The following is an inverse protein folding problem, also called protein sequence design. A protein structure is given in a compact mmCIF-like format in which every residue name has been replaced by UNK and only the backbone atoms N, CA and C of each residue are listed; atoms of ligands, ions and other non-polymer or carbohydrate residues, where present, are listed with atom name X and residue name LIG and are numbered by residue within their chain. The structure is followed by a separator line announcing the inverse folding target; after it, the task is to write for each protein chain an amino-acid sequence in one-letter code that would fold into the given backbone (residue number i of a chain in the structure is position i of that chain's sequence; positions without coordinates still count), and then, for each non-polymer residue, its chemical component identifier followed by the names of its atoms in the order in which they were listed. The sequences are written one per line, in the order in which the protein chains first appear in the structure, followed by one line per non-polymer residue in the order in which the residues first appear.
data_IF_825486479003
#
_entry.id   IF_825486479003
#
_cell.length_a   1.000
_cell.length_b   1.000
_cell.length_c   1.000
_cell.angle_alpha   90.00
_cell.angle_beta   90.00
_cell.angle_gamma   90.00
#
_symmetry.space_group_name_H-M   'P 1'
#
loop_
_entity.id
_entity.type
_entity.pdbx_description
1 polymer ?
#
# COMPACT_ATOMS: atom_id res chain seq x y z
N UNK A 1 -16.12 -15.15 26.44
CA UNK A 1 -15.78 -13.32 25.49
C UNK A 1 -17.13 -12.62 25.62
N UNK A 2 -17.83 -12.72 24.57
CA UNK A 2 -18.98 -12.22 24.66
C UNK A 2 -19.68 -11.48 25.72
N UNK A 3 -20.31 -12.36 26.67
CA UNK A 3 -20.75 -12.40 27.61
C UNK A 3 -20.07 -11.88 28.60
N UNK A 4 -18.52 -12.23 28.88
CA UNK A 4 -17.87 -11.25 29.84
C UNK A 4 -17.87 -10.00 29.31
N UNK A 5 -17.81 -8.95 28.12
CA UNK A 5 -18.06 -8.18 28.00
C UNK A 5 -19.78 -7.46 28.59
N UNK A 6 -20.37 -8.45 27.97
CA UNK A 6 -21.72 -8.22 28.78
C UNK A 6 -22.19 -7.84 30.06
N UNK A 7 -21.70 -8.31 30.81
CA UNK A 7 -21.85 -8.23 32.00
C UNK A 7 -20.66 -6.87 32.49
N UNK A 8 -19.89 -6.30 31.94
CA UNK A 8 -19.59 -4.94 32.48
C UNK A 8 -20.73 -3.43 32.32
N UNK A 9 -21.01 -3.14 33.95
CA UNK A 9 -21.83 -1.93 33.84
C UNK A 9 -21.49 -0.51 33.12
N UNK A 10 -20.61 -0.40 32.45
CA UNK A 10 -20.18 0.72 31.98
C UNK A 10 -20.20 0.69 30.47
N UNK A 11 -20.59 -0.99 30.22
CA UNK A 11 -20.76 -0.96 28.63
C UNK A 11 -22.11 -1.54 28.24
N UNK A 12 -22.99 -1.10 29.25
CA UNK A 12 -24.13 -1.65 29.01
C UNK A 12 -25.26 -0.62 28.76
N UNK A 13 -24.83 0.68 28.32
CA UNK A 13 -25.63 1.71 27.52
C UNK A 13 -25.24 1.60 26.30
N UNK A 14 -24.08 1.03 26.12
CA UNK A 14 -23.85 0.84 24.50
C UNK A 14 -24.26 -0.48 23.76
N UNK A 15 -24.15 -1.85 24.47
CA UNK A 15 -24.69 -2.61 24.11
C UNK A 15 -26.05 -2.76 24.06
N UNK A 16 -27.01 -1.89 24.57
CA UNK A 16 -28.71 -1.24 24.73
C UNK A 16 -28.56 -1.32 22.75
N UNK A 17 -27.70 0.00 22.75
CA UNK A 17 -27.86 1.07 21.30
C UNK A 17 -27.30 0.12 20.20
N UNK A 18 -26.29 -0.81 20.03
CA UNK A 18 -25.94 -0.87 19.24
C UNK A 18 -26.34 -2.78 18.66
N UNK A 19 -26.81 -3.53 19.43
CA UNK A 19 -26.84 -4.88 19.29
C UNK A 19 -28.23 -5.20 18.09
N UNK A 20 -29.25 -3.71 18.24
CA UNK A 20 -30.61 -3.66 17.35
C UNK A 20 -30.05 -3.40 15.97
N UNK A 21 -28.63 -2.82 15.67
CA UNK A 21 -28.38 -2.51 14.23
C UNK A 21 -27.27 -3.17 13.59
N UNK A 22 -26.69 -4.24 14.41
CA UNK A 22 -25.63 -5.05 13.50
C UNK A 22 -26.86 -6.09 13.08
N UNK A 23 -27.93 -6.44 13.37
CA UNK A 23 -28.68 -7.21 12.96
C UNK A 23 -29.59 -7.03 11.39
N UNK A 24 -29.36 -5.61 11.52
CA UNK A 24 -29.72 -4.82 10.12
C UNK A 24 -28.74 -4.65 9.03
N UNK A 25 -27.71 -4.79 9.08
CA UNK A 25 -26.58 -4.50 7.72
C UNK A 25 -26.69 -5.92 7.11
N UNK A 26 -26.54 -5.51 6.13
CA UNK A 26 -26.83 -6.26 4.66
C UNK A 26 -25.39 -6.99 5.08
N UNK A 27 -25.68 -8.41 5.34
CA UNK A 27 -24.46 -9.45 5.53
C UNK A 27 -24.74 -9.51 6.87
N UNK A 28 -25.32 -9.35 7.75
CA UNK A 28 -25.75 -9.57 9.11
C UNK A 28 -26.31 -10.64 9.54
N UNK A 29 -26.11 -12.06 8.88
CA UNK A 29 -26.65 -13.49 9.16
C UNK A 29 -27.45 -13.53 10.71
N UNK A 30 -29.02 -13.47 10.67
CA UNK A 30 -29.39 -14.26 11.65
C UNK A 30 -28.49 -14.90 12.67
N UNK A 31 -29.65 -14.72 14.17
CA UNK A 31 -29.28 -15.69 15.19
C UNK A 31 -29.14 -17.15 14.92
N UNK A 32 -28.03 -18.21 14.63
CA UNK A 32 -28.44 -19.18 14.35
C UNK A 32 -27.26 -19.79 14.62
N UNK A 33 -27.20 -21.50 15.31
CA UNK A 33 -26.67 -21.50 16.55
C UNK A 33 -25.19 -22.00 16.40
N UNK A 34 -24.64 -21.80 15.22
CA UNK A 34 -22.79 -22.06 15.13
C UNK A 34 -21.97 -21.12 14.55
N UNK A 35 -22.73 -19.73 14.31
CA UNK A 35 -21.43 -18.83 13.68
C UNK A 35 -21.35 -18.65 14.66
N UNK A 36 -19.49 -18.65 14.74
CA UNK A 36 -18.34 -18.08 15.68
C UNK A 36 -18.29 -16.83 15.45
N UNK A 37 -19.24 -15.36 15.49
CA UNK A 37 -19.07 -14.09 15.19
C UNK A 37 -17.65 -13.76 15.85
N UNK A 38 -17.22 -13.02 14.59
CA UNK A 38 -15.91 -12.69 15.20
C UNK A 38 -16.45 -11.47 16.45
N UNK A 39 -15.55 -11.31 17.64
CA UNK A 39 -16.38 -10.17 18.61
C UNK A 39 -15.39 -8.64 17.87
N UNK A 40 -14.42 -9.13 17.06
CA UNK A 40 -14.15 -7.14 16.16
C UNK A 40 -14.75 -6.95 15.44
N UNK A 41 -16.06 -7.61 14.86
CA UNK A 41 -16.44 -7.60 13.43
C UNK A 41 -17.49 -6.52 13.90
N UNK A 42 -17.44 -5.96 14.87
CA UNK A 42 -18.35 -4.94 15.72
C UNK A 42 -17.37 -3.45 15.50
N UNK A 43 -16.24 -3.35 15.36
CA UNK A 43 -15.74 -2.49 15.15
C UNK A 43 -15.29 -1.83 13.42
N UNK A 44 -16.33 -2.92 12.88
CA UNK A 44 -15.89 -2.49 11.27
C UNK A 44 -17.04 -1.51 11.27
N UNK A 45 -18.36 -1.59 12.17
CA UNK A 45 -19.42 -0.60 11.62
C UNK A 45 -18.93 1.35 12.06
N UNK A 46 -18.95 1.86 11.28
CA UNK A 46 -18.76 3.16 11.36
C UNK A 46 -19.39 3.70 12.59
N UNK A 47 -20.84 3.48 13.27
CA UNK A 47 -21.06 3.72 14.00
C UNK A 47 -20.37 3.84 15.80
N UNK A 48 -19.59 2.98 15.50
CA UNK A 48 -18.21 2.94 16.78
C UNK A 48 -17.23 3.75 16.92
N UNK A 49 -17.42 4.61 16.09
CA UNK A 49 -16.52 6.28 15.59
C UNK A 49 -16.99 7.52 16.12
N UNK A 50 -18.38 7.11 16.21
CA UNK A 50 -19.20 8.50 16.13
C UNK A 50 -18.71 9.57 16.92
N UNK A 51 -18.53 10.66 16.68
CA UNK A 51 -18.31 12.07 17.14
C UNK A 51 -18.42 11.94 18.86
N UNK A 52 -19.75 11.81 18.81
CA UNK A 52 -20.60 11.93 20.52
C UNK A 52 -19.30 10.57 21.53
N UNK A 53 -18.97 9.60 20.54
CA UNK A 53 -18.57 8.46 21.35
C UNK A 53 -17.05 7.95 21.67
N UNK A 54 -16.21 8.87 20.36
CA UNK A 54 -14.93 9.26 20.34
C UNK A 54 -14.69 10.43 21.59
N UNK A 55 -15.36 11.30 21.51
CA UNK A 55 -15.31 12.72 22.56
C UNK A 55 -15.94 12.18 23.56
N UNK A 56 -16.29 11.47 24.08
CA UNK A 56 -16.40 11.07 25.50
C UNK A 56 -15.54 9.67 26.09
N UNK A 57 -15.07 9.10 25.09
CA UNK A 57 -14.16 8.32 25.30
C UNK A 57 -14.67 6.68 25.00
N UNK A 58 -15.88 6.25 25.34
CA UNK A 58 -16.74 5.40 25.17
C UNK A 58 -15.95 3.93 24.82
N UNK A 59 -16.00 4.59 23.13
CA UNK A 59 -15.67 3.81 21.64
C UNK A 59 -14.38 3.29 21.94
N UNK A 60 -13.35 4.48 22.63
CA UNK A 60 -12.05 3.20 22.88
C UNK A 60 -11.78 2.75 24.32
N UNK A 61 -12.89 3.02 25.32
CA UNK A 61 -13.01 2.17 26.52
C UNK A 61 -13.08 1.04 26.13
N UNK A 62 -14.16 0.55 24.99
CA UNK A 62 -15.09 -0.83 25.15
C UNK A 62 -13.70 -1.33 23.68
N UNK A 63 -13.22 -0.84 23.03
CA UNK A 63 -11.89 -1.20 22.10
C UNK A 63 -10.96 -2.37 23.37
N UNK A 64 -10.55 -1.15 23.94
CA UNK A 64 -9.63 -1.43 25.47
C UNK A 64 -9.90 -2.28 25.81
N UNK A 65 -11.36 -2.54 25.90
CA UNK A 65 -12.10 -3.85 27.22
C UNK A 65 -12.20 -5.27 26.12
N UNK A 66 -12.62 -4.96 25.21
CA UNK A 66 -12.62 -6.19 24.48
C UNK A 66 -10.70 -6.95 23.92
N UNK A 67 -9.82 -5.73 23.62
CA UNK A 67 -8.55 -6.13 23.31
C UNK A 67 -8.09 -6.98 24.57
N UNK A 68 -8.42 -6.45 25.77
CA UNK A 68 -7.95 -7.03 27.07
C UNK A 68 -8.35 -8.32 27.33
N UNK A 69 -9.88 -8.59 27.31
CA UNK A 69 -10.35 -9.57 27.26
C UNK A 69 -9.95 -10.71 26.41
N UNK A 70 -9.47 -10.40 24.96
CA UNK A 70 -9.22 -11.58 24.03
C UNK A 70 -7.58 -11.87 24.59
N UNK A 71 -7.02 -10.86 25.10
CA UNK A 71 -5.41 -11.43 25.32
C UNK A 71 -5.33 -11.93 26.49
N UNK A 72 -6.23 -11.93 27.14
CA UNK A 72 -6.42 -13.22 28.07
C UNK A 72 -6.72 -14.82 28.16
N UNK A 73 -7.10 -14.79 27.15
CA UNK A 73 -7.61 -15.81 26.29
C UNK A 73 -6.98 -16.76 25.10
N UNK A 74 -6.08 -15.77 24.47
CA UNK A 74 -5.46 -16.11 23.10
C UNK A 74 -4.12 -15.05 23.21
N UNK A 75 -3.12 -15.59 22.45
CA UNK A 75 -1.93 -14.94 22.30
C UNK A 75 -1.85 -13.77 21.36
N UNK A 76 -1.11 -13.11 21.19
CA UNK A 76 -0.82 -11.68 20.45
C UNK A 76 -1.15 -12.22 18.86
N UNK A 77 -0.80 -13.18 18.74
CA UNK A 77 -0.29 -13.51 16.89
C UNK A 77 -1.78 -13.48 16.42
N UNK A 78 -2.84 -14.30 17.07
CA UNK A 78 -4.14 -14.50 17.00
C UNK A 78 -4.99 -13.37 16.62
N UNK A 79 -4.59 -12.65 17.79
CA UNK A 79 -5.56 -10.83 18.12
C UNK A 79 -5.33 -10.33 16.85
N UNK A 80 -3.54 -10.41 16.57
CA UNK A 80 -3.12 -9.59 15.04
C UNK A 80 -3.70 -10.12 13.70
N UNK A 81 -3.54 -11.19 13.51
CA UNK A 81 -4.28 -11.88 12.50
C UNK A 81 -6.12 -11.38 11.93
N UNK A 82 -6.84 -11.37 13.26
CA UNK A 82 -7.97 -10.83 13.42
C UNK A 82 -8.20 -9.44 12.81
N UNK A 83 -7.35 -8.56 13.85
CA UNK A 83 -7.11 -7.14 13.66
C UNK A 83 -7.25 -6.70 12.24
N UNK A 84 -5.89 -7.48 11.64
CA UNK A 84 -5.92 -7.29 9.68
C UNK A 84 -7.44 -7.73 9.18
N UNK A 85 -7.45 -8.86 9.43
CA UNK A 85 -8.69 -9.02 9.04
C UNK A 85 -10.01 -8.49 9.01
N UNK A 86 -10.12 -7.56 10.10
CA UNK A 86 -11.57 -6.62 10.11
C UNK A 86 -10.67 -5.07 9.62
N UNK A 87 -9.59 -5.15 9.35
CA UNK A 87 -9.30 -3.44 9.42
C UNK A 87 -8.93 -2.57 10.03
N UNK A 88 -8.82 -3.53 11.61
CA UNK A 88 -8.83 -2.34 12.63
C UNK A 88 -7.44 -2.03 12.88
N UNK A 89 -7.08 -0.98 11.98
CA UNK A 89 -4.95 -1.40 11.71
C UNK A 89 -5.20 0.21 11.58
N UNK A 90 -3.75 0.92 11.73
CA UNK A 90 -3.14 2.32 10.73
C UNK A 90 -4.40 2.97 11.49
N UNK A 91 -4.72 3.84 10.52
CA UNK A 91 -5.26 5.33 10.85
C UNK A 91 -6.99 4.66 11.11
N UNK A 92 -7.26 3.75 11.12
CA UNK A 92 -8.63 3.26 11.45
C UNK A 92 -8.54 3.19 12.66
N UNK A 93 -7.58 2.65 13.51
CA UNK A 93 -7.16 2.42 15.24
C UNK A 93 -7.54 4.19 15.88
N UNK A 94 -6.98 4.88 14.91
CA UNK A 94 -6.83 6.40 15.20
C UNK A 94 -8.31 6.98 15.29
N UNK A 95 -9.16 6.74 14.64
CA UNK A 95 -10.37 6.91 14.75
C UNK A 95 -11.39 7.11 15.80
N UNK A 96 -10.92 5.43 17.03
CA UNK A 96 -10.89 5.87 18.27
C UNK A 96 -10.88 6.60 18.67
N UNK A 97 -9.64 7.49 18.70
CA UNK A 97 -8.82 8.81 19.91
C UNK A 97 -9.21 9.94 19.14
N UNK A 98 -9.76 10.79 20.40
CA UNK A 98 -9.93 12.32 19.89
C UNK A 98 -8.86 13.01 19.05
N UNK A 99 -9.52 14.00 17.87
CA UNK A 99 -8.29 14.25 17.11
C UNK A 99 -6.96 14.78 17.40
N UNK A 100 -7.39 15.26 18.93
CA UNK A 100 -6.47 16.29 19.40
C UNK A 100 -5.13 14.82 20.32
N UNK A 101 -5.90 13.81 20.32
CA UNK A 101 -4.89 12.46 20.78
C UNK A 101 -4.22 11.55 19.83
N UNK A 102 -4.54 12.12 18.51
CA UNK A 102 -4.25 10.91 17.29
C UNK A 102 -2.85 11.14 17.08
N UNK A 103 -1.80 10.75 18.16
CA UNK A 103 -0.22 10.79 18.08
C UNK A 103 0.39 9.61 18.66
N UNK A 104 1.21 8.99 18.04
CA UNK A 104 1.77 7.30 18.17
C UNK A 104 2.11 7.67 20.09
N UNK A 105 2.89 8.63 20.31
CA UNK A 105 2.81 8.98 21.38
C UNK A 105 1.74 8.47 22.50
N UNK A 106 0.73 9.34 22.04
CA UNK A 106 -0.66 9.37 22.98
C UNK A 106 -0.71 8.02 22.90
N UNK A 107 -1.16 7.46 22.02
CA UNK A 107 -1.50 5.58 21.79
C UNK A 107 -0.49 4.95 22.18
N UNK A 108 0.71 4.80 22.25
CA UNK A 108 1.38 4.52 23.24
C UNK A 108 1.03 3.87 24.67
N UNK A 109 1.06 5.68 25.10
CA UNK A 109 1.14 6.01 26.64
C UNK A 109 -0.52 5.16 27.19
N UNK A 110 -1.44 5.32 26.32
CA UNK A 110 -2.67 4.91 26.63
C UNK A 110 -2.83 3.50 26.42
N UNK A 111 -2.50 2.52 26.03
CA UNK A 111 -2.15 1.22 26.04
C UNK A 111 -1.60 0.79 26.87
N UNK A 112 -0.51 0.91 26.80
CA UNK A 112 0.49 0.84 27.93
C UNK A 112 0.05 0.99 29.33
N UNK A 113 -0.76 2.06 29.77
CA UNK A 113 -1.46 2.23 30.92
C UNK A 113 -2.59 1.98 31.10
N UNK A 114 -2.82 0.81 30.15
CA UNK A 114 -3.91 -0.02 29.83
C UNK A 114 -3.38 -1.84 29.95
N UNK A 115 -2.49 -1.45 30.72
CA UNK A 115 -1.64 -3.27 30.45
C UNK A 115 -1.25 -3.68 29.07
N UNK A 116 -2.00 -3.38 27.66
CA UNK A 116 -2.12 -3.92 26.40
C UNK A 116 -0.77 -3.57 25.76
N UNK A 117 0.36 -3.39 26.52
CA UNK A 117 2.06 -3.20 26.05
C UNK A 117 2.32 -4.45 24.86
N UNK A 118 1.82 -5.64 24.83
CA UNK A 118 2.29 -6.39 23.56
C UNK A 118 1.17 -5.69 22.20
N UNK A 119 -0.06 -5.15 22.32
CA UNK A 119 -0.85 -4.77 21.43
C UNK A 119 0.25 -3.28 20.67
N UNK A 120 1.07 -2.71 21.77
CA UNK A 120 1.96 -1.41 21.59
C UNK A 120 3.13 -2.07 21.06
N UNK A 121 3.83 -2.99 21.44
CA UNK A 121 4.80 -3.46 20.41
C UNK A 121 4.72 -3.90 19.63
N UNK A 122 3.49 -4.86 19.14
CA UNK A 122 2.92 -5.14 18.16
C UNK A 122 2.57 -3.94 17.04
N UNK A 123 1.93 -2.81 17.50
CA UNK A 123 1.67 -1.35 16.64
C UNK A 123 3.04 -1.32 15.99
N UNK A 124 3.78 -1.04 16.85
CA UNK A 124 5.26 -0.30 16.80
C UNK A 124 6.23 -1.21 16.20
N UNK A 125 6.14 -2.63 16.22
CA UNK A 125 6.97 -3.77 15.43
C UNK A 125 6.57 -3.39 14.27
N UNK A 126 5.12 -4.04 14.03
CA UNK A 126 4.60 -4.09 12.54
C UNK A 126 4.30 -2.83 11.86
N UNK A 127 3.92 -1.82 12.26
CA UNK A 127 3.41 -0.66 11.40
C UNK A 127 5.37 0.43 11.16
N UNK A 128 6.03 0.27 12.01
CA UNK A 128 7.50 0.53 12.16
C UNK A 128 8.71 -0.03 11.74
N UNK A 129 8.32 -1.35 11.64
CA UNK A 129 8.99 -2.07 10.94
C UNK A 129 9.06 -1.62 9.36
N UNK A 130 7.52 -1.52 9.09
CA UNK A 130 7.28 -0.73 7.64
C UNK A 130 8.66 0.23 7.52
N UNK A 131 8.32 1.28 7.84
CA UNK A 131 9.22 2.71 8.30
C UNK A 131 10.56 2.49 8.41
N UNK A 132 11.10 0.96 9.53
CA UNK A 132 12.43 1.44 10.13
C UNK A 132 12.95 0.71 8.97
N UNK A 133 12.51 -0.38 8.09
CA UNK A 133 13.46 -1.55 7.47
C UNK A 133 13.19 -0.63 6.33
N UNK A 134 11.93 0.73 5.91
CA UNK A 134 12.24 1.41 4.30
C UNK A 134 13.32 2.43 4.85
N UNK A 135 13.46 2.74 6.31
CA UNK A 135 14.83 3.91 6.21
C UNK A 135 15.95 2.97 6.25
N UNK A 136 16.21 1.81 7.24
CA UNK A 136 17.73 1.01 6.71
C UNK A 136 17.73 0.58 5.73
N UNK A 137 17.22 0.26 4.71
CA UNK A 137 17.11 -0.34 2.87
C UNK A 137 17.39 1.54 2.55
N UNK A 138 17.02 2.13 2.76
CA UNK A 138 17.03 3.61 1.95
C UNK A 138 18.61 3.54 2.19
N UNK A 139 19.42 3.69 3.34
CA UNK A 139 20.47 3.88 3.87
C UNK A 139 21.55 2.83 3.21
N UNK A 140 21.04 1.24 3.69
CA UNK A 140 21.76 0.69 2.86
C UNK A 140 22.31 0.68 1.52
N UNK A 141 21.22 1.03 0.85
CA UNK A 141 20.78 1.08 -0.56
C UNK A 141 21.67 2.50 -1.40
N UNK A 142 21.92 3.46 -0.64
CA UNK A 142 22.79 4.53 -0.94
C UNK A 142 24.37 4.38 -0.73
N UNK A 143 24.35 3.99 1.02
CA UNK A 143 25.78 3.04 1.08
C UNK A 143 26.39 2.11 0.20
N UNK A 144 25.24 1.25 -0.66
CA UNK A 144 25.81 0.14 -1.18
C UNK A 144 26.34 1.24 -2.90
N UNK A 145 25.38 2.09 -3.44
CA UNK A 145 25.81 2.73 -4.29
C UNK A 145 26.99 3.39 -4.10
N UNK A 146 27.26 4.36 -3.32
CA UNK A 146 28.28 4.62 -3.28
C UNK A 146 29.52 3.48 -3.24
N UNK A 147 29.82 2.43 -2.31
CA UNK A 147 30.53 1.19 -2.65
C UNK A 147 30.88 0.71 -3.93
N UNK A 148 29.82 0.75 -4.63
CA UNK A 148 29.71 0.20 -6.00
C UNK A 148 30.71 1.29 -6.86
N UNK A 149 30.20 2.59 -6.67
CA UNK A 149 30.94 3.32 -7.49
C UNK A 149 32.25 3.31 -6.92
N UNK A 150 32.96 3.27 -5.66
CA UNK A 150 34.05 2.63 -5.36
C UNK A 150 34.77 2.12 -5.98
N UNK A 151 34.10 0.46 -5.96
CA UNK A 151 34.55 -0.61 -6.62
C UNK A 151 34.37 -0.70 -8.19
N UNK A 152 33.99 0.22 -8.89
CA UNK A 152 34.27 0.47 -10.00
C UNK A 152 33.00 -0.86 -11.09
N UNK A 153 31.76 -0.87 -10.55
CA UNK A 153 30.76 -1.73 -10.71
C UNK A 153 30.03 -0.24 -11.65
N UNK A 154 29.43 -1.37 -13.23
CA UNK A 154 28.82 -0.43 -14.09
C UNK A 154 27.28 -0.16 -13.95
N UNK A 155 26.62 1.18 -14.20
CA UNK A 155 25.07 1.36 -13.73
C UNK A 155 24.26 0.15 -14.03
N UNK A 156 24.29 -0.40 -14.59
CA UNK A 156 23.97 -1.96 -15.20
C UNK A 156 23.36 -3.17 -14.07
N UNK A 157 24.97 -3.50 -13.44
CA UNK A 157 24.97 -3.87 -12.13
C UNK A 157 24.18 -3.08 -11.12
N UNK A 158 24.38 -2.02 -10.69
CA UNK A 158 24.03 -1.21 -10.09
C UNK A 158 22.42 -1.39 -10.20
N UNK A 159 21.90 -1.32 -10.89
CA UNK A 159 20.44 -1.14 -11.44
C UNK A 159 19.79 -2.47 -11.31
N UNK A 160 20.25 -3.68 -11.48
CA UNK A 160 19.98 -5.14 -11.29
C UNK A 160 19.96 -5.54 -9.98
N UNK A 161 20.99 -4.93 -9.01
CA UNK A 161 20.88 -5.52 -7.54
C UNK A 161 20.11 -4.44 -6.89
N UNK A 162 19.84 -2.68 -7.20
CA UNK A 162 19.19 -2.38 -7.05
C UNK A 162 17.78 -2.76 -6.81
N UNK A 163 17.07 -3.11 -7.85
CA UNK A 163 15.86 -3.56 -8.43
C UNK A 163 15.56 -4.44 -7.60
N UNK A 164 16.34 -5.82 -7.43
CA UNK A 164 16.32 -6.81 -6.65
C UNK A 164 16.08 -6.72 -4.86
N UNK A 165 16.84 -5.29 -4.47
CA UNK A 165 16.53 -4.82 -3.57
C UNK A 165 15.33 -4.32 -3.02
N UNK A 166 14.69 -3.42 -3.99
CA UNK A 166 13.52 -2.75 -3.80
C UNK A 166 12.51 -3.85 -3.91
N UNK A 167 12.23 -5.19 -4.78
CA UNK A 167 11.34 -6.00 -5.34
C UNK A 167 11.19 -6.60 -3.49
N UNK A 168 12.25 -6.90 -2.98
CA UNK A 168 12.60 -7.87 -1.47
C UNK A 168 12.01 -7.21 -0.55
N UNK A 169 12.52 -5.45 -0.27
CA UNK A 169 11.83 -4.90 0.86
C UNK A 169 10.84 -4.52 0.89
N UNK A 170 10.24 -4.72 -0.17
CA UNK A 170 8.76 -4.24 0.28
C UNK A 170 7.48 -5.15 0.09
N UNK A 171 6.57 -5.51 1.10
CA UNK A 171 5.47 -6.09 0.91
C UNK A 171 4.30 -5.63 -0.25
N UNK A 172 4.16 -6.08 -1.82
CA UNK A 172 3.67 -5.73 -2.56
C UNK A 172 2.22 -6.27 -2.55
N UNK A 173 1.33 -5.10 -2.63
CA UNK A 173 -0.18 -5.28 -3.20
C UNK A 173 -0.45 -6.25 -4.48
N UNK A 174 -1.39 -7.13 -4.61
CA UNK A 174 -1.89 -7.81 -5.65
C UNK A 174 -3.22 -6.69 -6.25
N UNK A 175 -3.76 -5.71 -5.72
CA UNK A 175 -4.45 -4.73 -6.17
C UNK A 175 -3.93 -3.60 -6.57
N UNK A 176 -4.38 -3.20 -7.87
CA UNK A 176 -3.34 -2.03 -9.11
C UNK A 176 -3.52 -0.98 -8.22
N UNK A 177 -4.60 -0.02 -7.83
CA UNK A 177 -4.36 1.01 -7.50
C UNK A 177 -3.12 1.24 -5.92
N UNK A 178 -3.12 0.05 -5.22
CA UNK A 178 -2.33 0.24 -3.92
C UNK A 178 -1.00 0.26 -4.24
N UNK A 179 -0.71 -1.19 -5.52
CA UNK A 179 0.42 -1.48 -6.15
C UNK A 179 1.21 0.13 -6.94
N UNK A 180 0.28 0.74 -7.07
CA UNK A 180 0.76 2.25 -7.95
C UNK A 180 1.36 2.76 -6.84
N UNK A 181 0.62 3.07 -5.60
CA UNK A 181 0.48 3.97 -4.38
C UNK A 181 2.06 3.70 -4.05
N UNK A 182 2.20 2.20 -4.00
CA UNK A 182 3.38 1.75 -3.16
C UNK A 182 4.23 1.83 -3.70
N UNK A 183 4.33 1.73 -5.45
CA UNK A 183 5.79 2.04 -6.56
C UNK A 183 6.19 3.17 -6.76
N UNK A 184 5.36 4.01 -6.25
CA UNK A 184 5.20 5.67 -6.33
C UNK A 184 6.35 6.53 -4.84
N UNK A 185 5.85 5.53 -3.57
CA UNK A 185 6.19 5.63 -2.38
C UNK A 185 7.71 5.32 -2.34
N UNK A 186 8.14 4.07 -3.18
CA UNK A 186 9.59 3.61 -3.34
C UNK A 186 10.49 4.16 -4.36
N UNK A 187 11.01 5.11 -3.75
CA UNK A 187 12.43 5.57 -4.04
C UNK A 187 12.79 5.58 -5.62
N UNK A 188 11.13 6.53 -6.39
CA UNK A 188 11.75 6.91 -7.42
C UNK A 188 13.17 7.89 -7.83
N UNK A 189 13.68 8.54 -7.14
CA UNK A 189 14.79 9.37 -7.53
C UNK A 189 15.99 8.86 -6.99
N UNK A 190 15.96 7.36 -6.85
CA UNK A 190 17.24 6.75 -6.30
C UNK A 190 17.36 5.88 -7.96
N UNK A 191 16.19 5.05 -8.18
CA UNK A 191 16.45 4.81 -9.35
C UNK A 191 16.66 5.89 -10.38
N UNK A 192 16.21 7.04 -10.80
CA UNK A 192 16.73 7.79 -11.65
C UNK A 192 18.03 8.13 -11.41
N UNK A 193 18.89 8.60 -10.39
CA UNK A 193 20.05 8.52 -9.69
C UNK A 193 21.11 7.34 -10.54
N UNK A 194 20.33 6.15 -10.44
CA UNK A 194 21.45 4.99 -11.46
C UNK A 194 21.30 4.51 -12.75
N UNK A 195 20.18 5.20 -13.10
CA UNK A 195 19.31 5.00 -14.68
C UNK A 195 20.08 6.09 -15.76
N UNK A 196 21.30 6.32 -15.74
CA UNK A 196 21.50 7.63 -16.51
C UNK A 196 21.66 6.94 -18.22
N UNK A 197 22.20 6.31 -18.61
CA UNK A 197 22.70 5.64 -19.41
C UNK A 197 21.73 4.82 -20.03
N UNK A 198 21.31 4.31 -21.52
CA UNK A 198 20.75 3.77 -22.39
C UNK A 198 20.94 2.08 -21.78
N UNK A 199 21.95 2.04 -21.56
CA UNK A 199 22.17 0.27 -21.44
C UNK A 199 21.20 0.06 -20.30
N UNK A 200 21.49 1.08 -19.17
CA UNK A 200 20.97 0.87 -17.29
C UNK A 200 19.54 1.13 -17.79
N UNK A 201 19.21 1.86 -18.21
CA UNK A 201 17.51 1.81 -18.38
C UNK A 201 16.89 0.30 -19.30
N UNK A 202 17.68 -0.32 -20.23
CA UNK A 202 17.13 -1.36 -20.75
C UNK A 202 17.17 -2.29 -19.40
N UNK A 203 18.27 -2.51 -18.66
CA UNK A 203 18.65 -3.38 -17.74
C UNK A 203 17.96 -3.48 -17.08
N UNK A 204 17.16 -2.14 -16.47
CA UNK A 204 16.13 -1.92 -15.59
C UNK A 204 14.58 -2.75 -15.94
N UNK A 205 14.51 -2.31 -17.47
CA UNK A 205 13.38 -2.63 -18.04
C UNK A 205 13.59 -4.41 -18.29
N UNK A 206 14.89 -5.12 -18.39
CA UNK A 206 14.54 -6.50 -18.27
C UNK A 206 14.61 -7.17 -17.19
N UNK A 207 14.76 -6.48 -15.66
CA UNK A 207 14.80 -6.79 -14.68
C UNK A 207 13.71 -6.85 -14.56
N UNK A 208 12.17 -5.88 -14.20
CA UNK A 208 11.25 -5.73 -14.22
C UNK A 208 10.55 -6.73 -15.09
N UNK A 209 10.96 -6.96 -16.34
CA UNK A 209 10.63 -8.26 -17.15
C UNK A 209 10.45 -9.27 -16.51
N UNK A 210 11.98 -9.61 -16.05
CA UNK A 210 11.64 -11.10 -15.48
C UNK A 210 10.74 -11.34 -13.99
N UNK A 211 10.90 -9.64 -13.49
CA UNK A 211 10.27 -10.04 -11.83
C UNK A 211 8.75 -10.31 -12.26
N UNK A 212 8.25 -9.63 -13.20
CA UNK A 212 6.51 -9.77 -13.63
C UNK A 212 6.26 -11.68 -14.53
N UNK A 213 7.09 -12.00 -15.21
CA UNK A 213 7.17 -13.13 -15.23
C UNK A 213 7.50 -14.28 -14.24
N UNK A 214 8.40 -14.34 -13.39
CA UNK A 214 8.79 -15.14 -12.43
C UNK A 214 7.56 -14.97 -11.12
N UNK A 215 6.87 -13.71 -10.71
CA UNK A 215 6.08 -13.37 -9.62
C UNK A 215 4.69 -13.04 -10.22
N UNK A 216 3.93 -13.88 -9.97
CA UNK A 216 2.38 -14.34 -10.16
C UNK A 216 1.60 -12.91 -10.19
N UNK A 217 2.26 -12.39 -8.22
CA UNK A 217 1.47 -10.91 -8.38
C UNK A 217 1.61 -9.60 -8.56
N UNK A 218 3.38 -9.73 -9.52
CA UNK A 218 3.44 -8.80 -10.57
C UNK A 218 3.19 -8.76 -12.03
N UNK A 219 2.44 -10.00 -12.53
CA UNK A 219 1.89 -10.13 -14.01
C UNK A 219 1.23 -9.50 -14.80
N UNK A 220 0.45 -8.84 -13.66
CA UNK A 220 -0.71 -7.75 -14.22
C UNK A 220 0.01 -6.20 -14.19
N UNK A 221 0.88 -6.04 -13.93
CA UNK A 221 1.65 -4.73 -13.49
C UNK A 221 2.21 -4.25 -14.32
N UNK A 222 3.25 -5.25 -14.94
CA UNK A 222 4.05 -4.86 -15.88
C UNK A 222 4.36 -3.51 -16.99
N UNK A 223 3.07 -3.57 -17.41
CA UNK A 223 2.50 -2.17 -18.04
C UNK A 223 2.35 -0.74 -16.80
N UNK A 224 1.92 -0.92 -16.08
CA UNK A 224 1.54 0.25 -14.49
C UNK A 224 3.19 0.41 -14.45
N UNK A 225 4.59 -0.57 -14.38
CA UNK A 225 5.60 -0.44 -14.11
C UNK A 225 6.16 0.21 -14.77
N UNK A 226 6.29 0.00 -16.06
CA UNK A 226 6.66 1.15 -17.37
C UNK A 226 6.31 2.41 -17.80
N UNK A 227 5.11 2.46 -17.37
CA UNK A 227 4.25 3.69 -17.58
C UNK A 227 4.80 5.00 -16.41
N UNK A 228 4.73 4.09 -14.93
CA UNK A 228 5.46 4.79 -13.70
C UNK A 228 6.32 5.46 -14.24
N UNK A 229 8.00 4.25 -14.27
CA UNK A 229 9.10 4.65 -14.78
C UNK A 229 9.59 5.68 -15.92
N UNK A 230 8.60 5.58 -17.29
CA UNK A 230 8.89 6.64 -17.95
C UNK A 230 7.83 7.98 -17.30
N UNK A 231 7.05 8.16 -16.46
CA UNK A 231 6.44 9.63 -15.80
C UNK A 231 7.55 9.91 -15.03
N UNK A 232 8.29 9.36 -14.51
CA UNK A 232 9.40 9.65 -13.07
C UNK A 232 10.88 10.24 -13.82
N UNK A 233 11.01 10.22 -15.16
CA UNK A 233 12.20 10.27 -15.90
C UNK A 233 13.04 9.51 -15.46
N UNK A 234 12.44 7.84 -14.71
CA UNK A 234 13.62 6.66 -14.89
C UNK A 234 14.07 5.83 -16.35
N UNK A 235 13.08 5.98 -17.16
CA UNK A 235 13.46 5.42 -18.41
C UNK A 235 12.89 6.36 -19.53
N UNK A 236 13.61 6.48 -20.38
CA UNK A 236 13.05 7.24 -21.29
C UNK A 236 12.52 6.86 -22.28
N UNK A 237 12.06 7.07 -23.80
CA UNK A 237 11.05 7.01 -24.81
C UNK A 237 11.55 5.96 -25.52
N UNK A 238 13.15 6.44 -26.15
CA UNK A 238 13.98 5.50 -26.71
C UNK A 238 14.16 3.97 -26.20
N UNK A 239 14.43 4.08 -24.60
CA UNK A 239 14.60 2.71 -23.77
C UNK A 239 13.27 1.99 -24.36
N UNK A 240 11.83 2.50 -23.80
CA UNK A 240 10.74 1.66 -24.06
C UNK A 240 10.43 1.26 -25.53
N UNK A 241 11.12 2.04 -26.50
CA UNK A 241 10.84 1.77 -27.66
C UNK A 241 11.92 0.76 -28.15
N UNK A 242 12.66 0.38 -27.88
CA UNK A 242 13.75 -0.25 -27.91
C UNK A 242 13.69 -1.61 -27.45
N UNK A 243 13.46 -1.49 -25.78
CA UNK A 243 13.34 -2.79 -25.46
C UNK A 243 11.45 -4.21 -25.84
N UNK A 244 10.47 -2.49 -26.66
CA UNK A 244 9.36 -3.45 -26.98
C UNK A 244 9.84 -3.98 -28.70
N UNK A 245 10.56 -3.21 -29.15
CA UNK A 245 10.68 -3.61 -30.46
C UNK A 245 11.65 -3.71 -31.12
N UNK A 246 12.84 -3.52 -30.95
CA UNK A 246 14.37 -3.41 -31.52
C UNK A 246 15.13 -4.51 -30.59
N UNK A 247 14.96 -5.38 -29.81
CA UNK A 247 15.03 -6.91 -29.34
C UNK A 247 15.74 -6.13 -28.19
N UNK A 248 15.19 -5.43 -27.31
CA UNK A 248 16.13 -4.81 -25.62
C UNK A 248 15.03 -6.56 -24.81
N UNK A 249 13.61 -6.74 -25.13
CA UNK A 249 13.23 -7.58 -24.65
C UNK A 249 13.47 -9.60 -24.41
N UNK A 250 13.76 -9.40 -23.36
CA UNK A 250 14.30 -10.82 -23.00
C UNK A 250 13.22 -12.10 -23.32
N UNK A 251 13.50 -13.26 -23.72
CA UNK A 251 12.62 -14.51 -24.18
C UNK A 251 11.69 -14.34 -23.10
N UNK A 252 11.87 -14.86 -22.10
CA UNK A 252 10.93 -14.66 -20.74
C UNK A 252 9.43 -14.03 -20.94
N UNK A 253 8.17 -14.55 -21.38
CA UNK A 253 7.17 -13.90 -21.20
C UNK A 253 6.93 -12.62 -22.06
N UNK A 254 7.98 -12.66 -23.30
CA UNK A 254 8.24 -11.31 -23.98
C UNK A 254 6.59 -11.25 -24.91
N UNK A 255 6.24 -12.15 -25.27
CA UNK A 255 5.13 -12.10 -26.28
C UNK A 255 3.96 -11.60 -24.74
N UNK A 256 4.23 -12.01 -23.92
CA UNK A 256 2.84 -11.55 -23.21
C UNK A 256 3.01 -9.83 -22.90
N UNK A 257 4.10 -9.71 -22.34
CA UNK A 257 4.34 -8.18 -21.70
C UNK A 257 4.63 -6.94 -23.04
N UNK A 258 5.02 -7.39 -24.30
CA UNK A 258 5.05 -6.78 -25.82
C UNK A 258 3.83 -6.35 -25.78
N UNK A 259 2.49 -7.14 -25.70
CA UNK A 259 1.01 -7.31 -26.21
C UNK A 259 0.62 -6.34 -24.39
N UNK A 260 1.12 -6.46 -23.27
CA UNK A 260 0.34 -5.69 -22.34
C UNK A 260 1.00 -3.48 -22.52
N UNK A 261 2.44 -3.67 -23.10
CA UNK A 261 2.73 -2.26 -23.25
C UNK A 261 1.75 -1.73 -24.80
N UNK A 262 1.80 -2.27 -25.92
CA UNK A 262 1.40 -2.03 -27.45
C UNK A 262 0.03 -0.67 -27.26
N UNK A 263 -0.60 -0.47 -26.70
CA UNK A 263 -1.22 0.84 -26.44
C UNK A 263 -0.22 1.72 -26.28
N UNK A 264 0.69 1.52 -25.31
CA UNK A 264 1.51 2.75 -24.61
C UNK A 264 2.49 2.77 -25.32
N UNK A 265 3.77 1.74 -26.13
CA UNK A 265 4.04 2.15 -27.24
C UNK A 265 3.27 2.99 -28.68
N UNK A 266 2.41 2.29 -28.69
CA UNK A 266 1.37 3.57 -30.09
C UNK A 266 1.51 4.88 -29.31
N UNK A 267 1.35 4.94 -28.53
CA UNK A 267 0.80 6.03 -27.69
C UNK A 267 2.23 6.96 -27.71
N UNK A 268 3.28 6.51 -27.26
CA UNK A 268 4.80 6.98 -27.55
C UNK A 268 5.17 7.96 -28.56
N UNK A 269 4.87 7.02 -29.92
CA UNK A 269 5.24 7.45 -30.71
C UNK A 269 4.09 8.13 -31.56
N UNK A 270 3.09 8.38 -31.46
CA UNK A 270 2.23 9.28 -31.99
C UNK A 270 2.60 10.93 -31.24
N UNK A 271 3.05 10.72 -30.15
CA UNK A 271 3.94 11.66 -29.46
C UNK A 271 5.22 12.00 -30.34
N UNK A 272 5.62 11.48 -30.76
CA UNK A 272 6.98 11.90 -31.60
C UNK A 272 6.34 12.83 -32.85
N UNK A 273 5.34 12.01 -33.96
CA UNK A 273 4.91 12.30 -34.85
C UNK A 273 4.14 13.53 -34.94
N UNK A 274 3.31 13.92 -33.80
CA UNK A 274 2.49 15.27 -33.40
C UNK A 274 3.73 16.21 -32.87
N UNK A 275 4.83 15.95 -33.03
CA UNK A 275 6.06 16.95 -32.02
C UNK A 275 6.14 18.50 -33.25
N UNK A 276 5.91 18.50 -34.87
CA UNK A 276 5.88 19.45 -35.33
C UNK A 276 5.18 20.57 -35.01
N UNK A 277 3.82 20.67 -34.25
CA UNK A 277 3.09 21.62 -33.68
C UNK A 277 2.41 21.50 -32.06
N UNK A 278 3.17 22.71 -31.30
CA UNK A 278 2.50 22.90 -30.38
C UNK A 278 3.13 21.97 -28.82
N UNK A 279 3.98 22.36 -27.80
CA UNK A 279 4.19 22.27 -26.76
C UNK A 279 3.18 21.94 -25.81
N UNK A 280 2.50 23.18 -25.80
CA UNK A 280 0.65 23.32 -24.64
C UNK A 280 -0.22 21.97 -24.89
N UNK A 281 -0.41 21.33 -25.94
CA UNK A 281 -1.40 20.12 -26.56
C UNK A 281 -0.92 19.02 -25.80
N UNK A 282 0.36 18.95 -25.82
CA UNK A 282 0.96 17.45 -24.98
C UNK A 282 -0.36 17.60 -23.48
N UNK A 283 0.51 18.40 -22.58
CA UNK A 283 -0.23 18.21 -21.33
C UNK A 283 -2.07 17.98 -21.01
N UNK A 284 -2.71 18.61 -21.96
CA UNK A 284 -4.11 17.93 -21.92
C UNK A 284 -4.54 16.93 -22.77
N UNK A 285 -3.76 15.98 -23.73
CA UNK A 285 -4.35 14.96 -24.07
C UNK A 285 -3.37 14.06 -23.15
N UNK A 286 -2.50 13.97 -22.54
CA UNK A 286 -2.21 13.14 -21.29
C UNK A 286 -3.01 13.33 -20.06
N UNK A 287 -4.00 14.41 -19.85
CA UNK A 287 -4.79 14.10 -18.99
C UNK A 287 -5.75 13.39 -19.30
N UNK A 288 -6.42 13.71 -20.48
CA UNK A 288 -7.57 12.60 -21.25
C UNK A 288 -7.51 11.15 -21.51
N UNK A 289 -6.58 11.06 -21.88
CA UNK A 289 -6.18 9.61 -22.41
C UNK A 289 -5.72 9.21 -21.09
N UNK A 290 -4.87 9.69 -19.80
CA UNK A 290 -5.04 9.09 -18.69
C UNK A 290 -6.34 8.75 -17.96
N UNK A 291 -7.36 9.94 -18.00
CA UNK A 291 -8.90 9.49 -17.80
C UNK A 291 -9.43 8.29 -18.38
N UNK A 292 -9.15 7.95 -19.72
CA UNK A 292 -9.50 6.98 -20.74
C UNK A 292 -8.71 5.88 -20.03
N UNK A 293 -7.83 5.47 -19.65
CA UNK A 293 -7.44 4.01 -19.59
C UNK A 293 -7.44 3.86 -18.28
N UNK A 294 -7.37 4.78 -17.04
CA UNK A 294 -7.73 4.22 -15.34
C UNK A 294 -8.57 5.08 -15.02
N UNK A 295 -9.87 4.66 -15.36
CA UNK A 295 -11.13 5.46 -14.94
C UNK A 295 -11.02 5.04 -13.48
N UNK A 296 -10.40 4.49 -12.60
CA UNK A 296 -10.26 4.68 -11.12
C UNK A 296 -9.71 6.02 -10.40
N UNK A 297 -8.92 6.78 -10.77
CA UNK A 297 -8.02 7.28 -10.50
C UNK A 297 -8.77 9.24 -10.48
N UNK A 298 -9.63 9.42 -11.50
CA UNK A 298 -10.45 10.84 -11.31
C UNK A 298 -11.28 10.88 -10.33
N UNK A 299 -11.83 9.96 -9.80
CA UNK A 299 -12.85 9.83 -8.54
C UNK A 299 -11.92 10.49 -7.25
N UNK A 300 -10.26 10.13 -7.44
CA UNK A 300 -10.01 10.38 -5.52
C UNK A 300 -9.05 11.53 -6.09
N UNK A 301 -8.96 12.59 -6.85
CA UNK A 301 -8.32 13.79 -6.52
C UNK A 301 -9.38 14.91 -6.77
N UNK A 302 -10.53 14.97 -7.02
CA UNK A 302 -11.90 15.82 -6.52
C UNK A 302 -11.90 16.25 -5.12
N UNK A 303 -11.95 15.11 -4.74
CA UNK A 303 -12.03 14.87 -3.61
C UNK A 303 -10.99 15.28 -2.49
N UNK A 304 -9.65 16.08 -3.00
CA UNK A 304 -8.53 16.79 -1.99
C UNK A 304 -8.48 18.36 -2.15
N UNK A 305 -9.83 19.07 -2.82
CA UNK A 305 -9.50 20.08 -3.19
C UNK A 305 -11.07 20.90 -2.94
N UNK A 306 -11.96 19.89 -1.58
CA UNK A 306 -12.92 20.64 -0.74
C UNK A 306 -13.29 20.37 0.23
#
# INVERSE_FOLDING_TARGET
MLMVLFSNPELKSWTTNAMPRLSSTPGGGIMDNDVRLNPFSIFACEDTVAPHLVKVGTSLAFLTAVLQTYLHDQPIDALTTLLARVQLVDDKLLEFFPRNKRSDDSVAKYFEAAGLKPVVEYIYIKIRRGDVVKARVAEEIKELVSEMKENGWTEAETVTVLWEMLVESVEWSSKPDAFEIQLLKTYPKLLESVCTSPKSEITLLQCVQITCYTDARFLKHFRTIVTLFYKNNIVSEAAVLFWAEKGGALAQGKAVFVKQIELFVEWLKAQEDDSDDEDERRKIRFANIWCFLNLSFFSFQINLEY
#
